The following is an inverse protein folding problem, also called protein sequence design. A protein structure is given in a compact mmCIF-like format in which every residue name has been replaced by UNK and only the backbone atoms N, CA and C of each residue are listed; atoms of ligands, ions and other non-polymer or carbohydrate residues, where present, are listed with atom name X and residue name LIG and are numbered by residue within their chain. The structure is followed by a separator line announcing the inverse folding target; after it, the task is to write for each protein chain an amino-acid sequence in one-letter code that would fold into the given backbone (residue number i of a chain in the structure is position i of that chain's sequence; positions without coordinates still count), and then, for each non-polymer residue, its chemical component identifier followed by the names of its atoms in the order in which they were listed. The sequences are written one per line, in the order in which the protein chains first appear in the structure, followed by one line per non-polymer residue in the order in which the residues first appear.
data_IF_781411204367
#
_entry.id   IF_781411204367
#
_cell.length_a   1.000
_cell.length_b   1.000
_cell.length_c   1.000
_cell.angle_alpha   90.00
_cell.angle_beta   90.00
_cell.angle_gamma   90.00
#
_symmetry.space_group_name_H-M   'P 1'
#
loop_
_entity.id
_entity.type
_entity.pdbx_description
1 polymer ?
#
# COMPACT_ATOMS: atom_id res chain seq x y z
N UNK A 1 21.73 25.68 -29.54
CA UNK A 1 19.89 25.42 -29.61
C UNK A 1 19.73 27.41 -29.43
N UNK A 2 18.94 27.90 -30.08
CA UNK A 2 18.25 29.26 -30.55
C UNK A 2 18.10 29.30 -29.01
N UNK A 3 18.65 30.86 -28.29
CA UNK A 3 18.13 30.89 -26.85
C UNK A 3 17.86 32.72 -27.35
N UNK A 4 16.86 33.26 -26.14
CA UNK A 4 16.75 34.37 -26.17
C UNK A 4 17.60 34.97 -24.69
N UNK A 5 18.02 35.96 -24.93
CA UNK A 5 18.62 36.55 -23.56
C UNK A 5 17.89 37.61 -22.94
N UNK A 6 17.93 37.40 -21.80
CA UNK A 6 16.69 38.28 -21.41
C UNK A 6 17.14 38.54 -19.87
N UNK A 7 16.72 39.60 -18.88
CA UNK A 7 16.70 40.39 -17.61
C UNK A 7 16.54 39.21 -16.63
N UNK A 8 17.60 38.68 -15.60
CA UNK A 8 17.16 37.88 -14.61
C UNK A 8 16.08 38.31 -13.37
N UNK A 9 15.83 39.63 -13.35
CA UNK A 9 15.19 40.26 -12.33
C UNK A 9 13.63 39.65 -12.22
N UNK A 10 12.39 40.30 -11.78
CA UNK A 10 11.25 39.69 -12.08
C UNK A 10 10.31 39.39 -13.10
N UNK A 11 10.92 39.79 -14.58
CA UNK A 11 10.51 39.00 -15.83
C UNK A 11 10.50 38.17 -16.51
N UNK A 12 12.11 37.37 -15.87
CA UNK A 12 11.54 35.89 -16.02
C UNK A 12 10.50 35.24 -16.03
N UNK A 13 9.72 35.36 -15.06
CA UNK A 13 8.35 34.73 -15.27
C UNK A 13 6.93 35.51 -16.13
N UNK A 14 7.48 36.75 -16.82
CA UNK A 14 6.71 37.24 -17.58
C UNK A 14 7.20 36.86 -18.79
N UNK A 15 8.52 36.52 -19.26
CA UNK A 15 8.83 36.24 -21.03
C UNK A 15 8.42 34.25 -21.06
N UNK A 16 8.54 33.89 -19.79
CA UNK A 16 8.19 32.51 -19.62
C UNK A 16 6.78 32.54 -19.80
N UNK A 17 5.74 32.96 -19.68
CA UNK A 17 4.67 33.09 -19.82
C UNK A 17 3.94 33.50 -21.24
N UNK A 18 4.53 34.48 -22.17
CA UNK A 18 4.23 34.84 -23.41
C UNK A 18 5.30 33.74 -24.28
N UNK A 19 6.17 33.13 -23.98
CA UNK A 19 6.81 32.28 -24.97
C UNK A 19 6.34 30.75 -24.66
N UNK A 20 5.87 30.39 -23.70
CA UNK A 20 5.17 29.20 -23.43
C UNK A 20 4.81 28.21 -24.48
N UNK A 21 4.48 28.60 -25.55
CA UNK A 21 4.73 27.31 -26.87
C UNK A 21 5.68 27.62 -27.46
N UNK A 22 6.31 27.92 -27.25
CA UNK A 22 7.81 28.19 -28.03
C UNK A 22 8.86 27.30 -27.00
N UNK A 23 8.55 27.30 -25.76
CA UNK A 23 10.43 26.69 -24.74
C UNK A 23 10.24 25.61 -25.68
N UNK A 24 12.20 25.53 -25.02
CA UNK A 24 12.55 24.34 -25.02
C UNK A 24 11.95 23.20 -23.88
N UNK A 25 10.68 22.88 -24.00
CA UNK A 25 10.18 21.74 -22.89
C UNK A 25 10.63 20.30 -22.90
N UNK A 26 11.59 19.85 -22.78
CA UNK A 26 11.80 18.48 -22.45
C UNK A 26 11.60 17.74 -21.08
N UNK A 27 11.43 16.82 -20.77
CA UNK A 27 11.67 16.08 -19.01
C UNK A 27 13.41 16.36 -18.78
N UNK A 28 12.78 17.15 -17.44
CA UNK A 28 14.20 16.69 -16.69
C UNK A 28 15.35 18.00 -17.10
N UNK A 29 14.91 18.45 -17.90
CA UNK A 29 15.80 19.67 -18.67
C UNK A 29 15.21 21.04 -18.55
N UNK A 30 16.14 21.90 -17.90
CA UNK A 30 15.32 23.37 -17.66
C UNK A 30 14.97 24.05 -19.05
N UNK A 31 13.98 25.22 -19.23
CA UNK A 31 13.85 25.96 -20.77
C UNK A 31 14.72 27.20 -19.96
N UNK A 32 15.16 27.54 -19.26
CA UNK A 32 15.83 29.12 -18.79
C UNK A 32 17.52 28.26 -18.07
N UNK A 33 18.22 28.95 -18.60
CA UNK A 33 19.69 28.87 -18.06
C UNK A 33 19.96 29.97 -17.34
N UNK A 34 21.23 30.16 -16.65
CA UNK A 34 22.13 30.94 -16.43
C UNK A 34 23.15 31.41 -17.45
N UNK A 35 22.74 32.77 -17.71
CA UNK A 35 24.41 33.11 -18.89
C UNK A 35 25.79 33.25 -18.47
N UNK A 36 25.99 32.26 -18.92
CA UNK A 36 27.73 32.08 -18.27
C UNK A 36 28.59 33.66 -18.71
N UNK A 37 28.01 34.65 -19.42
CA UNK A 37 28.46 35.63 -19.61
C UNK A 37 28.32 37.36 -19.10
N UNK A 38 26.55 37.40 -18.47
CA UNK A 38 26.34 37.84 -17.45
C UNK A 38 25.33 37.16 -16.57
N UNK A 39 25.54 37.78 -15.25
CA UNK A 39 25.14 37.17 -13.95
C UNK A 39 23.77 37.67 -13.40
N UNK A 40 23.42 39.10 -14.43
CA UNK A 40 22.04 39.58 -14.03
C UNK A 40 21.02 39.02 -15.42
N UNK A 41 21.73 38.51 -16.31
CA UNK A 41 20.63 37.90 -17.36
C UNK A 41 20.30 36.13 -17.73
N UNK A 42 19.45 35.99 -17.73
CA UNK A 42 19.20 34.34 -18.29
C UNK A 42 18.96 33.91 -19.94
N UNK A 43 19.36 32.53 -20.11
CA UNK A 43 18.93 32.31 -21.21
C UNK A 43 17.56 31.11 -21.15
N UNK A 44 16.67 31.51 -21.90
CA UNK A 44 15.53 31.80 -22.59
C UNK A 44 15.38 30.19 -23.66
N UNK A 45 15.77 29.26 -23.53
CA UNK A 45 15.69 28.61 -24.51
C UNK A 45 14.29 27.65 -25.27
N UNK A 46 14.80 27.99 -26.65
CA UNK A 46 13.36 28.09 -27.69
C UNK A 46 13.43 26.16 -27.97
N UNK A 47 12.66 25.85 -28.42
CA UNK A 47 12.16 24.58 -28.95
C UNK A 47 13.05 24.28 -30.38
N UNK A 48 13.55 23.02 -30.50
CA UNK A 48 14.99 22.86 -31.55
C UNK A 48 14.40 23.17 -32.64
N UNK A 49 13.43 23.24 -33.15
CA UNK A 49 12.53 23.38 -34.86
C UNK A 49 12.51 24.72 -34.78
N UNK A 50 13.23 25.66 -34.02
CA UNK A 50 12.70 27.35 -33.86
C UNK A 50 14.22 27.70 -34.51
N UNK A 51 14.70 28.01 -35.51
CA UNK A 51 15.17 28.77 -35.97
C UNK A 51 15.09 30.30 -35.83
N UNK A 52 16.45 31.26 -36.03
CA UNK A 52 16.15 32.35 -35.62
C UNK A 52 15.03 33.30 -37.00
N UNK A 53 15.35 32.59 -38.14
CA UNK A 53 14.77 32.79 -39.25
C UNK A 53 13.28 32.86 -38.96
N UNK A 54 12.99 31.85 -37.74
CA UNK A 54 11.52 31.72 -38.09
C UNK A 54 10.37 32.81 -36.82
N UNK A 55 11.27 33.41 -36.19
CA UNK A 55 10.94 34.31 -35.06
C UNK A 55 9.86 35.35 -35.32
N UNK A 56 9.98 35.76 -36.39
CA UNK A 56 8.29 36.96 -37.39
C UNK A 56 7.68 35.75 -37.60
N UNK A 57 7.25 34.88 -37.56
CA UNK A 57 6.14 33.80 -38.20
C UNK A 57 5.36 33.29 -37.32
N UNK A 58 6.06 33.49 -36.06
CA UNK A 58 5.44 33.03 -34.60
C UNK A 58 4.85 33.77 -33.66
N UNK A 59 3.59 33.80 -33.56
CA UNK A 59 2.34 34.54 -32.84
C UNK A 59 2.61 34.35 -31.26
N UNK A 60 2.61 35.59 -30.78
CA UNK A 60 1.94 35.75 -29.60
C UNK A 60 0.16 36.24 -29.27
N UNK A 61 0.07 35.59 -28.02
CA UNK A 61 -1.54 35.98 -27.71
C UNK A 61 -1.53 36.89 -26.70
N UNK A 62 -2.17 37.94 -27.12
CA UNK A 62 -2.64 39.13 -26.01
C UNK A 62 -2.68 40.39 -26.34
N UNK A 63 -2.90 41.01 -25.56
CA UNK A 63 -2.18 42.92 -25.63
C UNK A 63 -0.68 43.46 -25.16
N UNK A 64 -0.25 43.36 -26.34
CA UNK A 64 1.22 43.74 -26.94
C UNK A 64 1.79 42.91 -27.70
N UNK A 65 3.33 42.62 -28.09
CA UNK A 65 3.89 42.16 -28.92
C UNK A 65 3.16 41.04 -29.96
N UNK A 66 2.70 41.10 -31.03
CA UNK A 66 2.41 40.21 -31.97
C UNK A 66 3.22 39.17 -32.69
N UNK A 67 4.33 39.20 -32.38
CA UNK A 67 5.25 38.06 -32.99
C UNK A 67 6.61 37.87 -32.02
N UNK A 68 6.85 37.16 -31.80
CA UNK A 68 8.78 36.57 -31.08
C UNK A 68 9.54 38.00 -31.49
N UNK A 69 9.76 37.79 -32.96
CA UNK A 69 11.01 39.32 -33.31
C UNK A 69 10.39 40.48 -32.98
N UNK A 70 8.98 41.09 -32.91
CA UNK A 70 8.43 41.97 -32.41
C UNK A 70 8.75 42.03 -30.76
N UNK A 71 8.37 41.41 -30.13
CA UNK A 71 8.80 41.31 -28.76
C UNK A 71 10.30 41.61 -28.65
N UNK A 72 10.74 40.78 -29.19
CA UNK A 72 12.49 41.08 -28.96
C UNK A 72 13.13 42.07 -28.88
N UNK A 73 12.91 42.93 -30.56
CA UNK A 73 12.76 44.55 -30.84
C UNK A 73 12.27 45.36 -29.90
N UNK A 74 11.17 45.34 -29.42
CA UNK A 74 10.32 46.32 -28.39
C UNK A 74 10.87 46.51 -27.07
N UNK A 75 11.14 44.85 -26.21
CA UNK A 75 12.00 45.01 -25.20
C UNK A 75 13.55 44.81 -25.39
N UNK A 76 14.11 45.06 -26.56
CA UNK A 76 15.58 45.09 -26.77
C UNK A 76 16.53 43.84 -26.12
N UNK A 77 15.75 42.90 -26.53
CA UNK A 77 16.43 41.64 -25.86
C UNK A 77 17.40 40.92 -26.99
N UNK A 78 18.18 39.90 -26.79
CA UNK A 78 19.02 39.58 -27.60
C UNK A 78 18.97 38.14 -27.76
N UNK A 79 18.69 37.61 -29.21
CA UNK A 79 18.91 36.25 -29.64
C UNK A 79 20.57 35.47 -29.45
N UNK A 80 20.92 34.82 -29.29
CA UNK A 80 21.47 34.15 -28.98
C UNK A 80 21.61 32.68 -28.93
N UNK A 81 23.25 31.73 -29.02
CA UNK A 81 22.49 30.45 -29.02
C UNK A 81 23.45 29.64 -27.52
N UNK A 82 22.64 28.67 -27.62
CA UNK A 82 23.10 27.70 -25.86
C UNK A 82 23.32 26.61 -26.09
N UNK A 83 23.86 25.97 -25.63
CA UNK A 83 24.23 24.80 -25.10
C UNK A 83 23.69 23.73 -24.52
N UNK A 84 22.95 23.11 -24.57
CA UNK A 84 22.43 21.90 -23.65
C UNK A 84 23.50 20.84 -23.33
N UNK A 85 24.08 20.76 -22.03
CA UNK A 85 24.56 19.27 -22.31
C UNK A 85 23.80 18.20 -21.52
N UNK A 86 23.71 17.12 -21.79
CA UNK A 86 23.05 16.00 -21.95
C UNK A 86 23.94 15.27 -21.18
N UNK A 87 23.56 14.63 -19.75
CA UNK A 87 24.35 13.82 -19.06
C UNK A 87 23.53 12.16 -18.75
N UNK A 88 24.09 11.99 -17.75
CA UNK A 88 23.91 10.54 -17.78
C UNK A 88 22.41 10.96 -16.98
N UNK A 89 22.07 11.79 -16.06
CA UNK A 89 20.76 12.09 -14.79
C UNK A 89 19.60 12.42 -16.01
N UNK A 90 19.79 13.15 -17.19
CA UNK A 90 18.71 13.21 -18.21
C UNK A 90 17.85 11.94 -18.86
N UNK A 91 18.73 10.72 -19.11
CA UNK A 91 18.38 9.36 -19.46
C UNK A 91 17.98 8.50 -18.41
N UNK A 92 16.46 8.33 -18.88
CA UNK A 92 15.66 7.17 -17.84
C UNK A 92 16.35 6.02 -17.55
N UNK A 93 16.24 5.46 -16.61
CA UNK A 93 17.19 4.14 -16.57
C UNK A 93 16.98 2.93 -17.68
N UNK A 94 15.89 3.01 -18.45
CA UNK A 94 15.79 1.62 -19.49
C UNK A 94 17.15 2.14 -20.62
N UNK A 95 17.07 3.21 -20.94
CA UNK A 95 18.19 3.61 -21.66
C UNK A 95 19.56 3.21 -21.77
N UNK A 96 19.61 3.79 -20.39
CA UNK A 96 20.56 3.93 -20.12
C UNK A 96 21.12 1.98 -20.11
N UNK A 97 20.54 1.45 -19.38
CA UNK A 97 20.67 -0.06 -19.08
C UNK A 97 20.48 -0.80 -20.63
N UNK A 98 20.09 -0.16 -21.52
CA UNK A 98 20.25 -1.10 -22.96
C UNK A 98 21.52 -0.54 -23.29
N UNK A 99 22.46 0.56 -22.97
CA UNK A 99 23.67 1.09 -23.88
C UNK A 99 24.91 0.39 -22.57
N UNK A 100 24.54 -0.17 -21.50
CA UNK A 100 25.43 -0.31 -20.95
C UNK A 100 25.72 -2.09 -20.78
N UNK A 101 24.28 -2.77 -21.05
CA UNK A 101 23.96 -4.45 -21.23
C UNK A 101 23.79 -4.78 -22.36
N UNK A 102 24.58 -6.00 -23.33
CA UNK A 102 25.03 -6.78 -24.15
C UNK A 102 23.48 -6.30 -24.86
N UNK A 103 23.71 -6.40 -26.41
CA UNK A 103 22.78 -6.25 -27.18
C UNK A 103 21.87 -7.71 -27.44
N UNK A 104 20.81 -7.60 -27.12
CA UNK A 104 19.98 -8.84 -27.46
C UNK A 104 19.51 -9.20 -25.84
N UNK A 105 19.70 -8.62 -24.87
CA UNK A 105 19.16 -8.71 -23.73
C UNK A 105 18.01 -8.07 -23.28
N UNK A 106 16.99 -8.32 -23.19
CA UNK A 106 15.49 -7.73 -22.70
C UNK A 106 16.17 -7.17 -20.89
N UNK A 107 16.12 -5.54 -20.77
CA UNK A 107 16.18 -4.89 -19.98
C UNK A 107 15.29 -5.01 -18.85
N UNK A 108 15.23 -5.28 -17.28
CA UNK A 108 14.19 -4.44 -16.29
C UNK A 108 13.61 -3.41 -17.00
N UNK A 109 12.45 -3.57 -17.43
CA UNK A 109 11.41 -1.98 -17.53
C UNK A 109 10.77 -1.60 -16.29
N UNK A 110 10.44 -2.24 -15.61
CA UNK A 110 9.67 -1.93 -14.26
C UNK A 110 10.02 -2.66 -13.36
N UNK A 111 9.82 -2.21 -11.76
CA UNK A 111 9.92 -2.70 -10.42
C UNK A 111 9.00 -2.24 -9.54
N UNK A 112 8.85 -3.19 -8.44
CA UNK A 112 8.06 -2.82 -7.30
C UNK A 112 8.64 -2.42 -6.24
N UNK A 113 7.51 -1.09 -5.77
CA UNK A 113 8.81 -0.70 -4.24
C UNK A 113 8.01 -1.11 -3.23
N UNK A 114 8.42 -1.16 -1.85
CA UNK A 114 8.21 -1.11 -0.83
C UNK A 114 9.07 0.54 0.41
N UNK A 115 8.56 1.38 0.40
CA UNK A 115 8.88 2.31 1.05
C UNK A 115 10.08 2.70 0.22
N UNK A 116 11.44 3.22 0.62
CA UNK A 116 12.33 3.73 -0.09
C UNK A 116 13.32 1.95 -0.49
N UNK A 117 12.44 0.90 -0.52
CA UNK A 117 13.18 0.06 -0.80
C UNK A 117 12.53 -0.65 -2.49
N UNK A 118 13.20 -0.87 -3.67
CA UNK A 118 13.22 -1.41 -4.77
C UNK A 118 12.71 -2.88 -4.70
N UNK A 119 12.53 -3.88 -5.22
CA UNK A 119 13.10 -5.56 -5.75
C UNK A 119 12.32 -5.57 -7.03
N UNK A 120 13.00 -6.24 -7.72
CA UNK A 120 13.15 -6.97 -8.93
C UNK A 120 12.98 -8.70 -8.78
N UNK A 121 12.75 -9.22 -9.50
CA UNK A 121 12.97 -10.54 -9.90
C UNK A 121 13.61 -10.77 -11.40
N UNK A 122 15.43 -10.75 -11.38
CA UNK A 122 15.84 -10.61 -12.41
C UNK A 122 15.62 -12.15 -12.96
N UNK A 123 16.25 -12.65 -14.04
CA UNK A 123 16.43 -13.50 -14.63
C UNK A 123 17.46 -13.79 -15.31
N UNK A 124 17.71 -15.21 -15.04
CA UNK A 124 19.18 -15.87 -15.07
C UNK A 124 20.18 -14.97 -16.14
N UNK A 125 20.06 -14.68 -17.35
CA UNK A 125 20.79 -14.33 -18.27
C UNK A 125 21.17 -12.81 -17.26
N UNK A 126 20.43 -12.02 -16.78
CA UNK A 126 20.32 -10.59 -16.29
C UNK A 126 21.43 -10.42 -15.10
N UNK A 127 21.80 -11.80 -14.14
CA UNK A 127 22.47 -11.89 -13.06
C UNK A 127 24.25 -11.51 -13.13
N UNK A 128 24.97 -11.77 -14.23
CA UNK A 128 25.95 -11.27 -14.53
C UNK A 128 25.70 -9.47 -14.48
N UNK A 129 25.03 -9.20 -14.41
CA UNK A 129 24.69 -7.76 -14.94
C UNK A 129 24.34 -7.09 -13.41
N UNK A 130 23.53 -8.40 -12.36
CA UNK A 130 22.86 -7.81 -11.23
C UNK A 130 23.13 -5.94 -10.40
N UNK A 131 24.47 -5.85 -10.31
CA UNK A 131 25.37 -4.80 -9.68
C UNK A 131 25.06 -2.84 -10.26
N UNK A 132 25.40 -3.79 -11.71
CA UNK A 132 24.93 -2.62 -12.59
C UNK A 132 23.57 -2.07 -12.80
N UNK A 133 22.73 -3.14 -12.96
CA UNK A 133 21.15 -2.69 -12.88
C UNK A 133 21.27 -2.29 -11.68
N UNK A 134 21.18 -2.97 -10.84
CA UNK A 134 20.75 -2.30 -9.05
C UNK A 134 21.40 -1.04 -9.47
N UNK A 135 22.64 -0.36 -9.17
CA UNK A 135 23.50 0.71 -9.40
C UNK A 135 22.28 1.97 -10.09
N UNK A 136 22.16 1.34 -11.62
CA UNK A 136 21.06 2.54 -12.28
C UNK A 136 20.00 2.92 -12.07
N UNK A 137 19.11 1.63 -11.24
CA UNK A 137 17.87 2.00 -10.63
C UNK A 137 18.12 2.66 -9.82
N UNK A 138 18.80 3.15 -8.13
CA UNK A 138 19.33 3.76 -7.38
C UNK A 138 19.60 5.33 -8.31
N UNK A 139 20.24 5.55 -8.68
CA UNK A 139 20.65 6.46 -9.31
C UNK A 139 19.65 7.34 -9.81
N UNK A 140 18.75 6.45 -10.44
CA UNK A 140 17.47 7.41 -11.47
C UNK A 140 16.65 7.55 -10.46
N UNK A 141 16.46 6.95 -8.72
CA UNK A 141 15.09 7.36 -8.27
C UNK A 141 15.68 7.51 -6.96
N UNK A 142 15.82 8.98 -6.95
CA UNK A 142 16.19 9.35 -5.32
C UNK A 142 15.74 8.94 -4.45
N UNK A 143 14.41 8.83 -4.26
CA UNK A 143 13.47 8.36 -2.70
C UNK A 143 13.83 6.86 -2.87
N UNK A 144 14.56 5.96 -3.35
CA UNK A 144 15.18 4.68 -3.41
C UNK A 144 16.67 5.12 -2.17
N UNK A 145 16.58 4.08 -1.64
CA UNK A 145 17.87 3.84 -0.62
C UNK A 145 18.73 2.57 -0.94
N UNK A 146 17.56 1.32 -1.08
CA UNK A 146 18.22 -0.09 -1.03
C UNK A 146 17.25 -0.42 -2.86
N UNK A 147 18.14 -0.95 -3.20
CA UNK A 147 17.38 -1.94 -4.50
C UNK A 147 18.44 -3.42 -4.59
N UNK A 148 16.49 -4.24 -4.27
CA UNK A 148 17.37 -6.01 -3.87
C UNK A 148 16.92 -6.64 -4.80
N UNK A 149 17.21 -7.74 -5.17
CA UNK A 149 16.61 -9.02 -6.09
C UNK A 149 16.01 -9.95 -5.47
N UNK A 150 14.77 -10.71 -5.42
CA UNK A 150 14.19 -11.86 -4.81
C UNK A 150 14.72 -13.39 -5.52
N UNK A 151 15.29 -14.01 -4.98
CA UNK A 151 15.82 -15.16 -5.07
C UNK A 151 15.31 -16.41 -5.70
N UNK A 152 14.19 -16.53 -5.04
CA UNK A 152 13.37 -18.04 -4.87
C UNK A 152 11.64 -17.91 -5.36
N UNK A 153 11.16 -18.50 -4.91
CA UNK A 153 9.80 -18.59 -4.35
C UNK A 153 9.02 -18.77 -3.07
N UNK A 154 8.28 -18.36 -2.69
CA UNK A 154 8.08 -18.10 -1.47
C UNK A 154 7.70 -19.79 -0.80
N UNK A 155 8.71 -20.34 -0.13
CA UNK A 155 8.33 -21.61 0.28
C UNK A 155 8.29 -22.17 1.62
N UNK A 156 8.64 -21.12 2.62
CA UNK A 156 8.89 -21.03 4.22
C UNK A 156 6.75 -20.95 4.57
N UNK A 157 6.62 -21.05 5.53
CA UNK A 157 5.21 -20.65 6.54
C UNK A 157 5.32 -19.58 6.35
N UNK A 158 6.31 -18.15 7.06
CA UNK A 158 5.94 -17.18 6.99
C UNK A 158 6.19 -16.00 5.65
N UNK A 159 6.16 -16.59 4.43
CA UNK A 159 5.96 -16.60 3.64
C UNK A 159 7.02 -15.03 2.87
N UNK A 160 8.15 -15.05 3.73
CA UNK A 160 9.20 -14.07 3.23
C UNK A 160 10.15 -14.24 2.30
N UNK A 161 10.53 -13.71 1.62
CA UNK A 161 11.55 -13.90 0.19
C UNK A 161 12.82 -13.92 0.43
N UNK A 162 13.69 -14.93 0.34
CA UNK A 162 15.08 -14.71 0.18
C UNK A 162 15.95 -13.77 -0.59
N UNK A 163 16.67 -12.82 -0.48
CA UNK A 163 16.88 -11.39 -0.76
C UNK A 163 18.20 -11.53 -1.17
N UNK A 164 18.47 -10.38 -2.31
CA UNK A 164 20.29 -10.06 -2.44
C UNK A 164 20.26 -8.73 -2.50
N UNK A 165 21.11 -8.10 -1.92
CA UNK A 165 21.51 -6.63 -2.12
C UNK A 165 21.80 -6.42 -3.25
N UNK A 166 21.73 -5.37 -4.32
CA UNK A 166 22.07 -5.07 -5.97
C UNK A 166 22.83 -3.97 -5.44
N UNK A 167 22.14 -2.90 -5.10
CA UNK A 167 22.75 -1.50 -4.51
C UNK A 167 22.44 -0.81 -3.39
N UNK A 168 23.18 0.22 -3.21
CA UNK A 168 22.68 1.26 -1.88
C UNK A 168 22.54 0.39 -0.69
N UNK A 169 22.07 0.73 0.71
CA UNK A 169 22.02 0.30 2.08
C UNK A 169 21.76 -1.05 2.03
N UNK A 170 22.21 -1.92 2.90
CA UNK A 170 21.23 -3.33 3.28
C UNK A 170 20.37 -2.82 4.64
N UNK A 171 19.40 -1.89 4.48
CA UNK A 171 18.52 -1.83 5.58
C UNK A 171 17.09 -1.85 4.91
N UNK A 172 16.23 -2.71 4.78
CA UNK A 172 14.81 -3.54 5.33
C UNK A 172 13.94 -3.24 5.99
N UNK A 173 13.93 -2.55 6.54
CA UNK A 173 13.26 -1.58 7.64
C UNK A 173 12.66 -0.63 6.78
N UNK A 174 11.43 -0.26 6.91
CA UNK A 174 10.47 1.04 5.83
C UNK A 174 9.37 1.35 6.31
N UNK A 175 8.95 2.27 6.14
CA UNK A 175 7.66 2.86 6.19
C UNK A 175 6.81 3.02 4.99
N UNK A 176 5.57 2.53 4.88
CA UNK A 176 4.53 2.42 3.60
C UNK A 176 3.70 3.24 4.03
N UNK A 177 2.62 4.20 3.14
CA UNK A 177 1.72 4.48 3.39
C UNK A 177 0.58 4.11 2.42
N UNK A 178 -0.92 3.70 2.52
CA UNK A 178 -1.49 3.39 2.26
C UNK A 178 -3.11 3.76 2.79
N UNK A 179 -4.03 4.55 1.67
CA UNK A 179 -5.47 5.37 1.99
C UNK A 179 -5.10 5.73 3.42
N UNK A 180 -4.01 6.83 3.81
CA UNK A 180 -4.10 7.71 5.01
C UNK A 180 -3.33 6.42 6.53
N UNK A 181 -3.68 5.07 6.43
CA UNK A 181 -2.97 3.62 7.50
C UNK A 181 -1.51 4.36 7.00
N UNK A 182 -0.41 4.10 8.30
CA UNK A 182 0.79 3.54 8.03
C UNK A 182 1.42 2.43 8.10
N UNK A 183 2.33 1.76 7.40
CA UNK A 183 2.83 0.86 8.44
C UNK A 183 4.15 1.04 7.84
N UNK A 184 4.85 0.60 8.99
CA UNK A 184 6.34 0.07 9.50
C UNK A 184 6.77 -1.78 9.55
N UNK A 185 7.72 -1.91 8.81
CA UNK A 185 7.58 -3.52 8.13
C UNK A 185 9.45 -3.10 7.90
N UNK A 186 10.50 -4.67 8.19
CA UNK A 186 11.38 -5.02 8.10
C UNK A 186 10.58 -6.16 6.85
N UNK A 187 11.45 -6.07 5.37
CA UNK A 187 10.79 -6.61 4.26
C UNK A 187 11.11 -7.80 3.98
N UNK A 188 12.66 -8.15 5.11
CA UNK A 188 13.10 -9.71 5.10
C UNK A 188 12.74 -10.17 6.37
N UNK A 189 11.80 -10.06 7.20
CA UNK A 189 11.00 -10.31 7.72
C UNK A 189 9.41 -10.76 7.81
N UNK A 190 8.90 -10.43 7.34
CA UNK A 190 7.46 -9.99 6.71
C UNK A 190 6.72 -9.96 5.40
N UNK A 191 6.08 -10.72 5.22
CA UNK A 191 5.04 -10.62 3.56
C UNK A 191 4.59 -9.35 3.83
N UNK A 192 4.55 -8.74 2.36
CA UNK A 192 3.63 -7.17 2.01
C UNK A 192 3.97 -7.15 0.71
N UNK A 193 2.47 -7.09 0.43
CA UNK A 193 3.04 -6.62 -1.39
C UNK A 193 1.73 -5.63 -1.84
N UNK A 194 2.81 -4.28 -2.12
CA UNK A 194 1.91 -3.09 -2.16
C UNK A 194 0.58 -3.40 -3.48
N UNK A 195 0.74 -4.29 -4.21
CA UNK A 195 0.11 -4.29 -4.85
C UNK A 195 -1.61 -4.66 -4.94
N UNK A 196 -1.48 -5.09 -3.26
CA UNK A 196 -2.70 -5.91 -2.95
C UNK A 196 -3.67 -4.45 -2.29
N UNK A 197 -3.00 -2.95 -2.10
CA UNK A 197 -3.75 -1.73 -2.03
C UNK A 197 -5.48 -1.79 -1.92
N UNK A 198 -5.49 -1.94 -3.58
CA UNK A 198 -6.89 -1.77 -3.87
C UNK A 198 -7.45 -2.96 -3.16
N UNK A 199 -7.27 -3.76 -3.10
CA UNK A 199 -7.79 -5.20 -2.51
C UNK A 199 -7.85 -5.21 -0.94
N UNK A 200 -6.79 -4.44 -0.02
CA UNK A 200 -7.13 -4.43 1.41
C UNK A 200 -8.73 -2.57 1.43
N UNK A 201 -8.36 -1.91 0.30
CA UNK A 201 -9.15 -0.69 0.35
C UNK A 201 -10.67 -1.38 0.37
N UNK A 202 -11.34 -2.05 -0.93
CA UNK A 202 -12.35 -2.60 -1.21
C UNK A 202 -12.62 -3.27 -0.41
N UNK A 203 -12.02 -4.59 0.70
CA UNK A 203 -12.86 -5.19 1.55
C UNK A 203 -13.24 -4.67 2.47
N UNK A 204 -12.29 -3.52 3.09
CA UNK A 204 -12.71 -2.71 4.46
C UNK A 204 -13.74 -2.05 3.90
N UNK A 205 -13.92 -1.30 2.75
CA UNK A 205 -15.37 -1.09 2.33
C UNK A 205 -16.63 -1.60 2.80
N UNK A 206 -16.36 -2.91 3.04
CA UNK A 206 -17.83 -3.35 3.36
C UNK A 206 -17.96 -3.29 4.87
N UNK A 207 -17.22 -3.51 5.65
CA UNK A 207 -17.59 -3.20 6.97
C UNK A 207 -18.15 -2.28 7.60
N UNK A 208 -18.74 -2.51 8.72
CA UNK A 208 -19.63 -1.22 9.25
C UNK A 208 -19.37 -0.43 10.65
N UNK A 209 -19.05 0.69 10.77
CA UNK A 209 -18.68 1.00 12.46
C UNK A 209 -19.14 0.10 13.40
N UNK A 210 -18.88 0.00 14.47
CA UNK A 210 -19.18 -0.97 15.14
C UNK A 210 -19.42 -2.21 15.03
N UNK A 211 -19.21 -2.97 14.06
CA UNK A 211 -18.85 -4.24 13.67
C UNK A 211 -17.20 -4.75 14.42
N UNK A 212 -17.41 -5.92 14.62
CA UNK A 212 -16.33 -6.76 15.00
C UNK A 212 -15.77 -7.78 13.87
N UNK A 213 -14.50 -7.53 13.77
CA UNK A 213 -13.63 -8.15 12.65
C UNK A 213 -12.59 -9.40 13.14
N UNK A 214 -12.96 -10.50 12.29
CA UNK A 214 -11.05 -11.09 12.90
C UNK A 214 -10.93 -11.83 11.70
N UNK A 215 -9.07 -10.97 11.75
CA UNK A 215 -8.54 -11.34 11.00
C UNK A 215 -7.59 -12.46 11.57
N UNK A 216 -7.97 -13.36 10.57
CA UNK A 216 -7.00 -14.89 10.54
C UNK A 216 -5.83 -14.92 10.85
N UNK A 217 -5.12 -14.13 9.70
CA UNK A 217 -3.76 -14.31 9.02
C UNK A 217 -3.31 -12.64 8.35
N UNK A 218 -3.20 -11.91 9.64
CA UNK A 218 -3.20 -10.36 10.04
C UNK A 218 -1.79 -9.37 8.99
N UNK A 219 -1.13 -10.67 9.25
CA UNK A 219 0.72 -9.97 9.00
C UNK A 219 0.95 -8.86 9.52
N UNK A 220 1.40 -8.04 9.16
CA UNK A 220 1.14 -6.27 10.19
C UNK A 220 0.00 -5.43 9.84
N UNK A 221 -1.02 -6.36 9.76
CA UNK A 221 -2.63 -5.52 9.50
C UNK A 221 -2.63 -4.84 8.81
N UNK A 222 -2.94 -4.90 6.99
CA UNK A 222 -3.39 -4.17 5.91
C UNK A 222 -4.75 -4.21 6.19
N UNK A 223 -5.52 -5.01 6.51
CA UNK A 223 -7.07 -5.05 6.60
C UNK A 223 -7.28 -4.51 8.46
N UNK A 224 -6.83 -4.79 9.21
CA UNK A 224 -6.84 -4.34 10.60
C UNK A 224 -6.85 -3.18 11.16
N UNK A 225 -5.67 -2.53 10.53
CA UNK A 225 -5.43 -1.58 10.53
C UNK A 225 -6.51 -0.21 9.57
N UNK A 226 -7.26 -0.30 8.20
CA UNK A 226 -7.94 0.49 7.87
C UNK A 226 -9.44 -0.04 8.48
N UNK A 227 -9.54 -0.95 8.73
CA UNK A 227 -11.11 -1.83 9.72
C UNK A 227 -11.59 -0.94 11.07
N UNK A 228 -10.28 -1.02 11.64
CA UNK A 228 -10.32 -0.05 12.93
C UNK A 228 -10.24 1.43 12.87
N UNK A 229 -9.88 2.31 11.96
CA UNK A 229 -9.80 3.65 11.24
C UNK A 229 -11.30 3.95 10.97
N UNK A 230 -12.03 2.48 10.35
CA UNK A 230 -13.86 2.79 10.24
C UNK A 230 -14.35 2.77 11.19
N UNK A 231 -13.98 2.28 12.33
CA UNK A 231 -14.62 2.13 13.71
C UNK A 231 -15.32 0.45 14.43
N UNK A 232 -14.65 -0.07 13.45
CA UNK A 232 -14.50 -1.60 13.68
C UNK A 232 -13.89 -1.95 15.34
N UNK A 233 -14.14 -2.76 15.55
CA UNK A 233 -12.89 -3.74 16.70
C UNK A 233 -12.38 -4.77 16.33
N UNK A 234 -11.43 -4.56 15.87
CA UNK A 234 -10.43 -6.09 15.35
C UNK A 234 -9.79 -7.04 16.08
N UNK A 235 -10.09 -8.38 16.09
CA UNK A 235 -9.07 -9.38 16.75
C UNK A 235 -8.04 -9.91 15.68
N UNK A 236 -6.69 -9.69 15.80
CA UNK A 236 -5.73 -9.73 14.41
C UNK A 236 -4.59 -10.63 15.17
N UNK A 237 -4.81 -11.91 14.26
CA UNK A 237 -3.79 -12.85 14.74
C UNK A 237 -2.59 -12.74 13.20
N UNK A 238 -1.44 -13.28 13.70
CA UNK A 238 -0.97 -13.79 12.51
C UNK A 238 0.51 -14.77 13.09
N UNK A 239 0.49 -15.94 12.53
CA UNK A 239 1.53 -17.01 13.36
C UNK A 239 3.27 -16.18 13.38
N UNK A 240 3.48 -15.32 12.58
CA UNK A 240 4.56 -15.23 12.44
C UNK A 240 4.93 -14.51 13.56
N UNK A 241 6.16 -13.78 14.19
CA UNK A 241 6.52 -13.28 15.72
C UNK A 241 6.88 -11.86 14.90
N UNK A 242 7.57 -11.58 13.85
CA UNK A 242 8.28 -10.62 13.26
C UNK A 242 6.66 -10.14 12.72
N UNK A 243 5.64 -10.29 11.70
CA UNK A 243 4.54 -10.31 11.58
C UNK A 243 4.13 -9.12 13.18
N UNK A 244 3.77 -10.09 13.90
CA UNK A 244 3.15 -9.67 15.02
C UNK A 244 3.64 -8.46 15.83
N UNK A 245 5.40 -8.56 16.02
CA UNK A 245 5.99 -7.51 16.13
C UNK A 245 5.53 -6.11 15.78
N UNK A 246 5.71 -6.37 14.16
CA UNK A 246 5.12 -5.13 13.35
C UNK A 246 3.69 -4.61 13.77
N UNK A 247 2.52 -5.37 13.78
CA UNK A 247 1.71 -5.43 13.54
C UNK A 247 1.38 -4.70 14.85
N UNK A 248 2.01 -5.01 16.11
CA UNK A 248 1.62 -4.11 17.76
C UNK A 248 2.53 -2.46 17.20
N UNK A 249 3.43 -2.55 16.65
CA UNK A 249 4.33 -1.52 16.27
C UNK A 249 3.28 -0.81 15.34
N UNK A 250 2.68 -1.43 14.24
CA UNK A 250 1.57 -0.55 13.75
C UNK A 250 0.22 0.00 13.87
N UNK A 251 -0.32 -0.62 14.87
CA UNK A 251 -1.08 -0.60 15.91
C UNK A 251 -1.09 1.31 16.37
N UNK A 252 -0.19 0.75 17.18
CA UNK A 252 0.55 2.34 18.24
C UNK A 252 0.95 3.24 16.98
N UNK A 253 1.67 3.02 16.25
CA UNK A 253 2.11 4.06 15.35
C UNK A 253 0.24 4.97 14.39
N UNK A 254 -0.49 4.16 14.44
CA UNK A 254 -1.61 4.73 13.80
C UNK A 254 -2.94 4.91 15.06
N UNK A 255 -2.57 4.85 16.12
CA UNK A 255 -2.92 5.15 17.65
C UNK A 255 -4.66 4.72 17.66
N UNK A 256 -4.34 3.10 17.26
CA UNK A 256 -5.22 2.46 17.61
C UNK A 256 -5.61 1.47 18.63
N UNK A 257 -4.60 1.55 19.69
CA UNK A 257 -4.73 0.58 20.94
C UNK A 257 -6.22 0.01 21.49
N UNK A 258 -6.35 -0.72 21.87
CA UNK A 258 -8.11 -0.49 22.23
C UNK A 258 -9.18 -0.44 21.19
N UNK A 259 -8.45 -0.53 19.63
CA UNK A 259 -9.76 -1.04 18.71
C UNK A 259 -8.87 -2.16 17.54
N UNK A 260 -7.92 -2.31 17.88
CA UNK A 260 -6.79 -3.54 17.43
C UNK A 260 -6.38 -4.29 18.30
N UNK A 261 -6.38 -5.19 18.68
CA UNK A 261 -6.50 -6.46 19.21
C UNK A 261 -5.48 -7.61 19.17
N UNK A 262 -4.35 -7.62 19.02
CA UNK A 262 -3.44 -8.32 18.62
C UNK A 262 -3.09 -9.65 18.81
N UNK A 263 -2.85 -10.66 18.83
CA UNK A 263 -2.32 -12.04 18.74
C UNK A 263 -1.28 -13.06 17.65
N UNK A 264 -0.60 -13.85 18.67
CA UNK A 264 0.61 -14.49 17.83
C UNK A 264 0.11 -15.89 18.24
N UNK A 265 -0.64 -16.54 17.61
CA UNK A 265 -0.99 -18.06 17.59
C UNK A 265 -1.30 -18.61 16.43
N UNK A 266 -1.36 -20.11 16.19
CA UNK A 266 -2.04 -20.94 15.12
C UNK A 266 -3.16 -20.53 15.09
N UNK A 267 -3.62 -20.28 13.19
CA UNK A 267 -5.14 -19.51 13.00
C UNK A 267 -5.84 -20.37 13.39
N UNK A 268 -5.71 -22.17 13.14
CA UNK A 268 -6.84 -22.63 13.84
C UNK A 268 -7.14 -22.61 15.00
N UNK A 269 -6.52 -22.72 15.89
CA UNK A 269 -6.31 -22.58 17.27
C UNK A 269 -7.27 -21.35 17.73
N UNK A 270 -6.49 -19.91 16.81
CA UNK A 270 -7.18 -18.88 17.30
C UNK A 270 -8.71 -18.52 16.71
N UNK A 271 -8.89 -18.94 15.20
CA UNK A 271 -10.20 -18.86 15.21
C UNK A 271 -11.45 -20.23 15.72
N UNK A 272 -10.75 -21.11 16.39
CA UNK A 272 -11.64 -22.08 17.17
C UNK A 272 -11.75 -21.21 18.43
N UNK A 273 -10.76 -20.44 19.04
CA UNK A 273 -11.09 -20.21 20.41
C UNK A 273 -12.06 -18.58 20.27
N UNK A 274 -11.74 -18.14 19.41
CA UNK A 274 -12.75 -16.65 19.06
C UNK A 274 -14.22 -17.44 18.81
N UNK A 275 -14.33 -18.49 17.51
CA UNK A 275 -16.31 -19.01 17.48
C UNK A 275 -16.69 -19.43 18.56
N UNK A 276 -15.53 -19.85 19.79
CA UNK A 276 -16.25 -20.41 21.01
C UNK A 276 -16.34 -19.04 22.16
N UNK A 277 -15.75 -17.76 22.00
CA UNK A 277 -16.22 -17.06 22.93
C UNK A 277 -15.18 -16.87 24.06
N UNK A 278 -13.94 -17.48 23.50
CA UNK A 278 -12.39 -18.22 24.78
C UNK A 278 -11.44 -16.99 24.36
N UNK A 279 -11.10 -16.30 23.39
CA UNK A 279 -9.93 -15.28 23.37
C UNK A 279 -9.85 -14.54 24.35
N UNK A 280 -8.64 -14.37 25.00
CA UNK A 280 -7.61 -14.44 25.90
C UNK A 280 -7.47 -12.23 25.73
N UNK A 281 -8.57 -11.57 25.92
CA UNK A 281 -8.68 -10.58 25.42
C UNK A 281 -8.36 -9.41 26.30
N UNK A 282 -7.49 -9.79 27.30
CA UNK A 282 -6.60 -8.98 28.91
C UNK A 282 -5.10 -9.48 28.35
N UNK A 283 -4.96 -10.38 27.99
CA UNK A 283 -3.41 -10.37 27.42
C UNK A 283 -3.13 -9.50 25.93
N UNK A 284 -4.77 -9.67 24.67
CA UNK A 284 -3.83 -9.11 23.93
C UNK A 284 -3.75 -7.33 23.98
N UNK A 285 -4.82 -6.96 24.95
CA UNK A 285 -4.82 -5.35 25.61
C UNK A 285 -3.06 -4.93 26.22
N UNK A 286 -2.54 -5.59 27.05
CA UNK A 286 -1.61 -5.50 28.01
C UNK A 286 -0.47 -5.26 27.12
N UNK A 287 -0.20 -5.53 25.99
CA UNK A 287 0.86 -5.86 24.37
C UNK A 287 0.77 -4.47 23.75
N UNK A 288 0.22 -3.56 24.13
CA UNK A 288 0.36 -1.82 23.63
C UNK A 288 0.07 -0.91 24.73
N UNK A 289 1.08 -0.06 24.67
CA UNK A 289 1.18 1.30 25.28
C UNK A 289 -0.31 1.63 25.83
N UNK A 290 -0.89 1.80 26.98
CA UNK A 290 -1.89 2.99 26.70
C UNK A 290 -1.29 4.30 26.72
N UNK A 291 -2.48 4.58 25.67
CA UNK A 291 -2.38 6.05 25.02
C UNK A 291 -2.59 7.23 25.60
N UNK A 292 -1.38 7.25 26.48
CA UNK A 292 -1.28 7.97 27.59
C UNK A 292 -1.46 9.31 27.40
N UNK A 293 -2.55 10.17 27.79
CA UNK A 293 -2.77 11.70 27.44
C UNK A 293 -1.85 12.71 28.00
N UNK A 294 -0.63 11.99 28.09
CA UNK A 294 0.64 12.77 28.39
C UNK A 294 1.09 13.51 27.13
N UNK A 295 0.51 13.29 25.71
CA UNK A 295 1.50 14.13 24.67
C UNK A 295 0.35 14.87 24.66
N UNK A 296 -0.70 15.55 24.53
CA UNK A 296 -1.72 16.61 24.95
C UNK A 296 -1.06 17.37 25.78
N UNK A 297 -0.13 17.60 26.65
CA UNK A 297 -0.09 18.14 27.94
C UNK A 297 1.03 18.98 27.61
N UNK A 298 2.46 18.13 26.68
CA UNK A 298 3.65 18.61 25.92
C UNK A 298 3.12 19.77 25.32
N UNK A 299 2.12 19.30 23.99
CA UNK A 299 1.73 20.25 23.17
C UNK A 299 0.88 21.42 23.74
N UNK A 300 0.53 21.61 25.41
CA UNK A 300 -0.70 22.43 25.25
C UNK A 300 0.68 23.39 26.17
N UNK A 301 1.50 23.23 26.67
CA UNK A 301 2.55 24.00 27.30
C UNK A 301 3.48 24.88 26.17
N UNK A 302 3.42 24.52 25.21
CA UNK A 302 4.31 25.38 24.01
C UNK A 302 3.46 26.15 22.98
N UNK A 303 1.89 25.57 23.22
CA UNK A 303 0.87 26.69 22.48
C UNK A 303 0.12 27.62 23.05
N UNK A 304 0.58 27.95 24.61
CA UNK A 304 -0.04 29.03 25.69
C UNK A 304 0.62 30.08 25.50
N UNK A 305 1.68 30.30 24.30
CA UNK A 305 2.47 31.12 24.15
C UNK A 305 1.99 32.53 22.93
N UNK A 306 0.70 31.77 22.26
CA UNK A 306 0.21 32.71 20.87
C UNK A 306 -1.46 32.55 21.05
N UNK A 307 -2.05 33.57 20.80
CA UNK A 307 -3.15 33.95 20.83
C UNK A 307 -4.10 33.68 21.87
N UNK A 308 -3.93 35.10 22.47
CA UNK A 308 -5.62 35.58 23.14
C UNK A 308 -6.56 35.85 21.88
N UNK A 309 -7.78 36.10 22.88
CA UNK A 309 -9.00 36.01 22.24
C UNK A 309 -10.28 35.08 21.35
N UNK A 310 -10.88 35.11 22.10
CA UNK A 310 -12.75 34.73 21.26
C UNK A 310 -13.14 33.12 22.36
N UNK A 311 -13.98 33.22 23.72
CA UNK A 311 -15.06 32.96 23.89
C UNK A 311 -15.54 31.59 23.43
N UNK A 312 -15.79 30.70 24.27
CA UNK A 312 -17.10 29.57 24.74
C UNK A 312 -17.89 29.01 23.59
N UNK A 313 -17.71 27.23 23.68
CA UNK A 313 -18.59 26.79 23.34
C UNK A 313 -18.12 25.10 24.68
N UNK A 314 -19.52 24.83 24.79
CA UNK A 314 -19.70 23.94 25.92
C UNK A 314 -19.27 22.70 25.51
N UNK A 315 -18.96 21.64 26.12
CA UNK A 315 -18.36 20.14 25.76
C UNK A 315 -19.76 19.54 26.35
N UNK A 316 -20.46 18.66 25.23
CA UNK A 316 -21.24 18.01 24.98
C UNK A 316 -20.51 16.36 24.20
N UNK A 317 -20.18 15.59 24.90
CA UNK A 317 -20.61 14.00 25.02
C UNK A 317 -19.56 13.15 25.38
N UNK A 318 -19.79 12.60 26.56
CA UNK A 318 -18.97 11.53 27.54
C UNK A 318 -19.03 10.44 26.32
N UNK A 319 -18.33 10.00 26.07
CA UNK A 319 -17.75 9.04 24.72
C UNK A 319 -17.44 7.91 26.23
N UNK A 320 -19.13 7.22 27.00
CA UNK A 320 -18.90 6.15 27.95
C UNK A 320 -18.27 4.71 26.86
N UNK A 321 -16.93 4.26 27.16
CA UNK A 321 -16.87 3.14 26.67
C UNK A 321 -17.70 2.44 27.07
N UNK A 322 -18.44 1.70 26.71
CA UNK A 322 -19.07 0.54 27.59
C UNK A 322 -18.71 -0.54 28.28
N UNK A 323 -18.52 0.01 29.55
CA UNK A 323 -18.42 -1.69 30.44
C UNK A 323 -19.60 -2.58 30.80
N UNK A 324 -19.36 -3.23 29.60
CA UNK A 324 -20.27 -4.33 29.54
C UNK A 324 -19.61 -5.84 29.45
N UNK A 325 -19.39 -6.49 30.16
CA UNK A 325 -18.47 -8.04 29.74
C UNK A 325 -19.13 -9.18 28.86
N UNK A 326 -19.80 -8.36 27.58
CA UNK A 326 -20.59 -9.29 26.70
C UNK A 326 -19.52 -9.81 26.02
N UNK A 327 -19.59 -10.81 26.11
CA UNK A 327 -18.51 -11.86 24.80
C UNK A 327 -19.15 -11.37 23.39
N UNK A 328 -18.24 -10.55 23.02
CA UNK A 328 -18.63 -9.96 21.65
C UNK A 328 -18.48 -10.90 20.20
N UNK A 329 -19.57 -11.22 19.42
CA UNK A 329 -19.71 -12.22 18.77
C UNK A 329 -18.57 -11.37 17.83
N UNK A 330 -18.16 -12.09 16.20
CA UNK A 330 -17.87 -11.04 15.12
C UNK A 330 -18.25 -11.37 14.23
N UNK A 331 -18.56 -10.90 13.17
CA UNK A 331 -19.26 -10.29 11.67
C UNK A 331 -19.04 -10.50 10.60
N UNK A 332 -17.75 -10.63 10.46
CA UNK A 332 -16.64 -11.27 9.49
C UNK A 332 -15.48 -11.87 9.97
N UNK A 333 -15.06 -12.58 9.22
CA UNK A 333 -13.65 -13.46 8.90
C UNK A 333 -13.35 -12.97 7.79
N UNK A 334 -11.55 -12.78 8.36
CA UNK A 334 -10.68 -12.38 6.59
C UNK A 334 -9.77 -13.68 6.90
N UNK A 335 -9.57 -13.48 5.84
CA UNK A 335 -8.59 -15.08 5.71
C UNK A 335 -7.58 -15.04 4.34
N UNK A 336 -6.45 -14.03 4.62
CA UNK A 336 -5.56 -13.76 3.26
C UNK A 336 -4.57 -14.65 3.56
N UNK A 337 -4.58 -15.91 3.39
CA UNK A 337 -3.67 -16.67 2.78
C UNK A 337 -3.91 -17.40 1.70
N UNK A 338 -3.52 -17.18 0.46
CA UNK A 338 -4.38 -17.42 -0.66
C UNK A 338 -4.15 -18.99 -1.10
N UNK A 339 -2.84 -19.45 -1.05
CA UNK A 339 -2.33 -21.05 -0.89
C UNK A 339 -3.08 -21.99 -0.28
N UNK A 340 -3.68 -21.20 0.93
CA UNK A 340 -3.56 -22.60 2.23
C UNK A 340 -5.38 -22.15 2.90
N UNK A 341 -5.24 -20.89 2.89
CA UNK A 341 -6.72 -20.45 3.52
C UNK A 341 -7.75 -21.38 3.74
N UNK A 342 -7.99 -22.29 2.55
CA UNK A 342 -9.61 -22.64 2.16
C UNK A 342 -9.16 -23.95 3.39
N UNK A 343 -7.94 -24.36 3.42
CA UNK A 343 -7.52 -25.88 4.41
C UNK A 343 -7.85 -25.16 5.73
N UNK A 344 -7.89 -24.07 6.51
CA UNK A 344 -8.28 -23.68 7.92
C UNK A 344 -9.47 -23.28 8.05
N UNK A 345 -10.56 -23.72 6.73
CA UNK A 345 -11.71 -23.98 7.18
C UNK A 345 -12.65 -24.79 8.20
N UNK A 346 -11.81 -25.90 7.97
CA UNK A 346 -11.74 -26.95 8.99
C UNK A 346 -12.03 -26.39 10.83
N UNK A 347 -11.11 -25.56 11.22
CA UNK A 347 -11.17 -24.70 12.25
C UNK A 347 -12.71 -24.11 12.77
N UNK A 348 -13.43 -23.87 11.81
CA UNK A 348 -14.56 -23.07 11.75
C UNK A 348 -15.88 -24.42 12.09
N UNK A 349 -15.78 -25.97 11.54
CA UNK A 349 -16.48 -26.72 11.66
C UNK A 349 -16.43 -26.77 13.22
N UNK A 350 -17.86 -27.08 13.63
CA UNK A 350 -18.50 -27.66 15.26
C UNK A 350 -17.74 -26.47 16.45
N UNK A 351 -17.06 -25.73 15.75
CA UNK A 351 -16.46 -24.52 17.16
C UNK A 351 -17.37 -23.29 17.84
N UNK A 352 -18.29 -23.25 17.14
CA UNK A 352 -19.26 -22.19 17.57
C UNK A 352 -20.38 -22.83 18.88
N UNK A 353 -20.04 -21.89 19.94
CA UNK A 353 -20.89 -22.26 21.09
C UNK A 353 -22.09 -21.51 20.86
N UNK A 354 -22.81 -22.55 20.72
CA UNK A 354 -24.45 -21.77 20.87
C UNK A 354 -25.15 -20.97 21.81
N UNK A 355 -24.31 -20.70 23.37
CA UNK A 355 -24.68 -20.25 24.73
C UNK A 355 -24.00 -18.53 23.64
N UNK A 356 -22.74 -18.28 23.20
CA UNK A 356 -22.19 -17.35 22.52
C UNK A 356 -23.53 -16.60 22.14
N UNK A 357 -23.50 -17.46 20.80
CA UNK A 357 -24.25 -17.09 19.54
C UNK A 357 -25.54 -16.78 19.40
N UNK A 358 -26.05 -17.04 20.41
CA UNK A 358 -27.65 -17.26 20.43
C UNK A 358 -28.00 -15.66 19.86
N UNK A 359 -29.29 -15.91 18.95
CA UNK A 359 -30.24 -14.88 18.62
C UNK A 359 -29.15 -14.03 17.69
N UNK A 360 -27.85 -14.04 17.06
CA UNK A 360 -27.16 -13.78 16.62
C UNK A 360 -26.76 -14.14 15.19
N UNK A 361 -26.37 -13.30 13.95
CA UNK A 361 -26.34 -13.99 12.67
C UNK A 361 -24.55 -14.10 12.60
N UNK A 362 -24.13 -15.42 12.16
CA UNK A 362 -23.17 -16.28 12.17
C UNK A 362 -22.27 -15.24 10.95
N UNK A 363 -20.88 -15.14 11.16
CA UNK A 363 -20.44 -14.17 10.51
C UNK A 363 -20.27 -14.57 8.52
N UNK A 364 -19.94 -13.30 7.77
CA UNK A 364 -19.35 -13.23 6.93
C UNK A 364 -17.70 -13.80 6.76
N UNK A 365 -17.72 -15.25 6.31
CA UNK A 365 -16.05 -14.94 5.51
C UNK A 365 -15.55 -14.80 4.47
N UNK A 366 -14.39 -14.55 4.28
CA UNK A 366 -14.08 -13.94 3.53
C UNK A 366 -12.63 -14.80 3.06
N UNK A 367 -12.51 -15.80 2.34
CA UNK A 367 -11.38 -16.66 2.25
C UNK A 367 -11.27 -15.96 0.61
N UNK A 368 -9.43 -15.93 1.24
CA UNK A 368 -8.55 -15.71 -0.57
C UNK A 368 -7.91 -17.08 -0.86
N UNK A 369 -8.06 -17.22 -2.36
CA UNK A 369 -7.38 -18.02 -3.33
C UNK A 369 -6.97 -18.40 -4.52
N UNK A 370 -5.84 -18.92 -4.68
CA UNK A 370 -5.49 -19.05 -5.65
C UNK A 370 -6.57 -20.04 -6.72
N UNK A 371 -6.70 -19.75 -7.79
CA UNK A 371 -7.55 -20.50 -9.11
C UNK A 371 -6.51 -20.46 -10.23
N UNK A 372 -6.13 -21.64 -10.80
CA UNK A 372 -6.13 -21.90 -12.03
C UNK A 372 -6.72 -21.79 -13.10
N UNK A 373 -7.13 -20.62 -13.99
CA UNK A 373 -8.44 -20.26 -14.80
C UNK A 373 -9.99 -20.51 -14.93
N UNK A 374 -10.92 -20.65 -15.81
CA UNK A 374 -12.39 -19.96 -15.34
C UNK A 374 -12.68 -21.03 -14.40
N UNK A 375 -12.41 -22.52 -15.14
CA UNK A 375 -12.94 -23.96 -15.12
C UNK A 375 -12.45 -24.32 -12.98
N UNK A 376 -11.38 -23.52 -12.78
CA UNK A 376 -11.36 -23.92 -11.36
C UNK A 376 -12.25 -23.05 -10.31
N UNK A 377 -12.99 -22.40 -11.02
CA UNK A 377 -13.91 -21.61 -9.83
C UNK A 377 -15.08 -22.07 -9.12
N UNK A 378 -15.70 -23.13 -10.01
CA UNK A 378 -16.04 -24.22 -9.00
C UNK A 378 -15.25 -25.24 -8.04
N UNK A 379 -14.18 -25.56 -8.88
CA UNK A 379 -13.15 -26.32 -8.03
C UNK A 379 -12.48 -25.13 -6.70
N UNK A 380 -12.58 -24.44 -6.34
CA UNK A 380 -12.53 -23.39 -4.93
C UNK A 380 -14.09 -24.00 -3.87
N UNK A 381 -14.92 -23.80 -4.56
CA UNK A 381 -16.63 -23.69 -3.84
C UNK A 381 -16.01 -25.53 -3.24
N UNK A 382 -15.87 -26.31 -3.97
CA UNK A 382 -16.15 -28.00 -3.68
C UNK A 382 -14.42 -27.55 -2.44
N UNK A 383 -13.63 -27.23 -2.68
CA UNK A 383 -12.62 -27.38 -1.65
C UNK A 383 -12.74 -26.21 -0.77
N UNK A 384 -13.54 -25.14 -0.52
CA UNK A 384 -14.30 -24.80 0.59
C UNK A 384 -15.21 -25.78 1.80
N UNK A 385 -16.00 -26.26 0.63
CA UNK A 385 -17.08 -27.08 1.35
C UNK A 385 -16.57 -28.15 1.88
N UNK A 386 -15.61 -28.77 0.92
CA UNK A 386 -14.86 -30.30 1.59
C UNK A 386 -14.22 -29.87 3.18
N UNK A 387 -13.73 -28.62 3.01
CA UNK A 387 -12.93 -27.88 4.42
C UNK A 387 -13.60 -28.05 5.34
N UNK A 388 -14.70 -26.94 5.18
CA UNK A 388 -15.53 -27.06 6.03
C UNK A 388 -16.52 -28.13 6.37
N UNK A 389 -16.69 -29.52 5.80
CA UNK A 389 -17.06 -30.44 6.40
C UNK A 389 -18.73 -30.67 6.15
N UNK A 390 -19.28 -29.73 5.13
CA UNK A 390 -20.67 -29.44 4.48
C UNK A 390 -20.71 -28.33 3.74
N UNK A 391 -22.29 -27.91 3.18
CA UNK A 391 -22.44 -27.03 1.93
C UNK A 391 -22.28 -25.95 2.83
N UNK A 392 -22.38 -24.96 1.31
CA UNK A 392 -22.87 -23.56 1.75
C UNK A 392 -24.27 -23.35 1.58
N UNK A 393 -24.79 -22.35 2.46
CA UNK A 393 -26.09 -21.95 1.86
C UNK A 393 -26.43 -21.40 1.23
N UNK A 394 -26.13 -20.78 0.40
CA UNK A 394 -26.33 -20.01 -0.75
C UNK A 394 -24.60 -20.10 -1.90
N UNK A 395 -24.88 -19.69 -2.74
CA UNK A 395 -23.65 -19.32 -4.16
C UNK A 395 -22.81 -17.91 -3.35
N UNK A 396 -21.80 -18.29 -2.88
CA UNK A 396 -20.55 -17.46 -2.43
C UNK A 396 -20.20 -15.96 -3.63
N UNK A 397 -19.91 -14.93 -2.76
CA UNK A 397 -20.33 -13.54 -3.68
C UNK A 397 -18.79 -13.83 -4.34
N UNK A 398 -18.19 -14.21 -5.58
CA UNK A 398 -17.03 -14.11 -6.11
C UNK A 398 -16.36 -12.40 -6.18
N UNK A 399 -14.93 -12.35 -6.32
CA UNK A 399 -14.40 -11.12 -6.58
C UNK A 399 -12.74 -11.62 -6.93
N UNK A 400 -12.53 -11.48 -8.20
CA UNK A 400 -11.19 -11.71 -8.70
C UNK A 400 -10.28 -10.38 -8.50
N UNK A 401 -9.20 -10.89 -7.55
CA UNK A 401 -8.27 -9.83 -7.17
C UNK A 401 -7.26 -9.21 -7.62
N UNK A 402 -6.78 -10.51 -9.03
CA UNK A 402 -5.65 -9.79 -9.59
C UNK A 402 -5.11 -11.27 -10.19
N UNK A 403 -4.91 -11.12 -11.19
CA UNK A 403 -3.56 -12.29 -11.73
C UNK A 403 -2.44 -12.33 -10.96
N UNK A 404 -1.74 -13.56 -10.97
CA UNK A 404 -0.63 -13.67 -10.21
C UNK A 404 0.58 -14.41 -11.14
N UNK A 405 -0.03 -15.14 -12.09
CA UNK A 405 0.82 -15.96 -12.87
C UNK A 405 -0.04 -15.97 -14.33
N UNK A 406 0.72 -16.16 -15.27
CA UNK A 406 -0.30 -16.65 -16.68
C UNK A 406 -0.96 -18.03 -16.56
N UNK A 407 -2.46 -17.89 -16.35
CA UNK A 407 -3.47 -18.59 -15.95
C UNK A 407 -3.82 -18.82 -14.70
N UNK A 408 -3.18 -18.21 -13.70
CA UNK A 408 -3.28 -18.20 -12.14
C UNK A 408 -4.07 -16.91 -11.92
N UNK A 409 -5.20 -16.57 -11.64
CA UNK A 409 -5.76 -16.01 -10.44
C UNK A 409 -5.54 -16.50 -9.25
N UNK A 410 -5.49 -15.01 -8.27
CA UNK A 410 -5.76 -14.56 -6.86
C UNK A 410 -8.07 -13.96 -6.79
N UNK A 411 -8.44 -14.89 -5.83
CA UNK A 411 -10.06 -14.67 -5.52
C UNK A 411 -10.20 -14.41 -4.37
N UNK A 412 -11.12 -13.50 -4.15
CA UNK A 412 -11.88 -13.82 -2.79
C UNK A 412 -12.83 -14.59 -2.87
N UNK A 413 -13.31 -15.20 -1.92
CA UNK A 413 -14.95 -15.59 -2.19
C UNK A 413 -15.14 -15.31 -0.62
N UNK A 414 -16.77 -14.49 -0.61
CA UNK A 414 -17.31 -14.37 0.33
C UNK A 414 -18.94 -14.97 0.99
N UNK A 415 -19.08 -15.55 1.90
CA UNK A 415 -19.93 -16.55 2.18
C UNK A 415 -20.47 -16.42 3.44
N UNK A 416 -21.72 -16.53 3.82
CA UNK A 416 -22.22 -16.47 5.30
C UNK A 416 -21.87 -17.71 5.93
N UNK A 417 -21.40 -18.00 6.93
CA UNK A 417 -21.14 -19.37 7.83
C UNK A 417 -22.51 -19.73 8.29
N UNK A 418 -22.36 -21.25 7.32
CA UNK A 418 -23.20 -22.02 7.89
C UNK A 418 -23.98 -22.76 8.73
N UNK A 419 -24.72 -22.00 9.76
CA UNK A 419 -25.57 -23.04 10.96
C UNK A 419 -25.36 -24.81 11.14
N UNK A 420 -25.52 -25.11 9.79
CA UNK A 420 -25.56 -26.62 9.81
C UNK A 420 -24.54 -27.11 9.88
N UNK A 421 -22.90 -26.37 9.62
CA UNK A 421 -21.58 -26.43 9.92
C UNK A 421 -20.87 -25.88 11.02
N UNK A 422 -21.55 -25.04 11.37
CA UNK A 422 -21.15 -24.21 12.66
C UNK A 422 -21.28 -25.00 13.82
N UNK A 423 -22.64 -25.33 13.86
CA UNK A 423 -23.02 -26.35 15.60
C UNK A 423 -22.81 -27.65 15.28
N UNK A 424 -22.59 -28.21 14.28
CA UNK A 424 -22.47 -29.88 14.26
C UNK A 424 -22.30 -30.50 14.98
N UNK A 425 -21.11 -30.07 16.14
CA UNK A 425 -20.93 -30.83 17.88
C UNK A 425 -21.86 -30.96 18.52
N UNK A 426 -22.99 -29.68 18.46
CA UNK A 426 -24.04 -29.95 19.05
C UNK A 426 -25.02 -30.76 18.94
N UNK A 427 -25.18 -30.62 17.77
CA UNK A 427 -26.05 -31.87 16.91
C UNK A 427 -25.54 -33.37 17.42
N UNK A 428 -24.28 -33.51 17.30
CA UNK A 428 -23.89 -35.17 17.41
C UNK A 428 -24.26 -35.34 18.71
N UNK A 429 -23.66 -34.24 19.69
CA UNK A 429 -23.75 -35.02 21.13
C UNK A 429 -25.59 -34.83 21.46
N UNK A 430 -26.47 -34.07 21.09
CA UNK A 430 -28.13 -34.40 20.89
C UNK A 430 -28.03 -35.61 20.33
N UNK A 431 -27.97 -36.18 19.46
CA UNK A 431 -28.08 -37.41 18.93
C UNK A 431 -27.69 -38.72 19.65
N UNK A 432 -26.55 -38.54 19.73
CA UNK A 432 -26.17 -39.43 21.08
C UNK A 432 -26.89 -39.93 22.52
N UNK A 433 -27.20 -38.64 22.83
CA UNK A 433 -28.02 -38.56 23.81
C UNK A 433 -29.41 -38.69 23.44
N UNK A 434 -29.77 -38.51 22.83
CA UNK A 434 -31.56 -39.36 21.99
C UNK A 434 -31.70 -40.75 21.97
N UNK A 435 -30.43 -41.49 21.40
CA UNK A 435 -29.65 -43.06 21.46
C UNK A 435 -29.70 -43.72 21.89
N UNK A 436 -29.57 -43.00 23.44
CA UNK A 436 -29.06 -43.55 24.68
C UNK A 436 -30.00 -43.71 26.00
N UNK A 437 -30.84 -43.19 25.29
CA UNK A 437 -32.82 -43.26 26.57
C UNK A 437 -33.64 -44.16 24.89
#
# INVERSE_FOLDING_TARGET
MTAIRIPKKEMTTHYMKLLSKYLFNKPRLRNVLEDPNDPNARLLLLEETLAESDLDSRKIDGAGPKTVAELIQVDGLQVTSAHVDVDYSYWPAHVVLRRLLPEGLEVPSSFESVGHIAHLNLREDLLPYKHVIGQVILDKNPRLKSVVNKLASIENEFRVFPMELLAGEDNMETEVRQHGARFKLDFKQVYWNSRLEGEHYRLTQLFNPGEVVLDAMAGIGPFAIPAARKGCLVYANDLNPASYKYLCTNISLNRLAGKVLPFNADGRAFMRQAAAGQLDLAAAETVLPADTKQSKQRNRQQKQQSAASTLVAQPDTQHAVPSSSHRRVFHHIVMNLPASAVEFLDALNGSFCPQVWQGQQLPLVHVYAFAKGEQELAGVRARIEASLGGQLDEEPKQHVVRDVAPGKIMLCLTFRMPASVAFTNVMRQDKRQKTQK
#
